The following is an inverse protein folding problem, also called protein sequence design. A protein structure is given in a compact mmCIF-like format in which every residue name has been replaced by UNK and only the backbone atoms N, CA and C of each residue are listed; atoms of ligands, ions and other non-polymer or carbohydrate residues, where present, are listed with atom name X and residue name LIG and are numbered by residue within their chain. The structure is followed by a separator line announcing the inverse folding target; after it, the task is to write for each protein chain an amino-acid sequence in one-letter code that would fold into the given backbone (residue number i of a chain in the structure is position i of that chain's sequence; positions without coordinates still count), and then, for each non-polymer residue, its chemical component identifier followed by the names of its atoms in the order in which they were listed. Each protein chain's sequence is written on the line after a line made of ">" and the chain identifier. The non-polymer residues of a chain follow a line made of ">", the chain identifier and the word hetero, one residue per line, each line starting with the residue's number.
data_IF_765690676023
#
_entry.id   IF_765690676023
#
_cell.length_a   1.000
_cell.length_b   1.000
_cell.length_c   1.000
_cell.angle_alpha   90.00
_cell.angle_beta   90.00
_cell.angle_gamma   90.00
#
_symmetry.space_group_name_H-M   'P 1'
#
loop_
_entity.id
_entity.type
_entity.pdbx_description
1 polymer ?
#
# COMPACT_ATOMS: atom_id res chain seq x y z
N UNK A 1 -11.87 14.95 8.45
CA UNK A 1 -12.28 13.41 7.77
C UNK A 1 -11.68 12.38 7.75
N UNK A 2 -12.00 11.15 7.03
CA UNK A 2 -11.07 9.86 7.31
C UNK A 2 -11.69 9.60 5.55
N UNK A 3 -10.50 9.61 4.91
CA UNK A 3 -10.59 8.46 3.53
C UNK A 3 -9.72 7.43 3.29
N UNK A 4 -10.97 6.27 2.62
CA UNK A 4 -10.27 5.36 2.59
C UNK A 4 -9.75 4.54 1.00
N UNK A 5 -8.54 4.04 1.26
CA UNK A 5 -8.35 3.77 -0.35
C UNK A 5 -8.75 1.95 -0.41
N UNK A 6 -9.53 1.82 -1.16
CA UNK A 6 -9.30 0.50 -1.33
C UNK A 6 -8.60 -0.42 -2.23
N UNK A 7 -7.81 -1.13 -2.05
CA UNK A 7 -6.70 -1.93 -3.16
C UNK A 7 -5.43 -1.35 -2.48
N UNK A 8 -5.09 -0.60 -1.25
CA UNK A 8 -4.08 -0.08 -0.55
C UNK A 8 -2.61 -0.66 -0.64
N UNK A 9 -2.85 -2.19 -1.04
CA UNK A 9 -1.43 -3.12 -1.52
C UNK A 9 -1.02 -2.44 -2.87
N UNK A 10 -2.36 -2.42 -3.93
CA UNK A 10 -1.83 -2.68 -4.88
C UNK A 10 -1.21 -1.72 -6.12
N UNK A 11 -0.87 -1.81 -6.94
CA UNK A 11 0.10 -0.71 -7.79
C UNK A 11 -0.30 0.90 -7.52
N UNK A 12 -1.77 1.06 -7.76
CA UNK A 12 -1.89 2.33 -7.70
C UNK A 12 -2.41 2.71 -6.03
N UNK A 13 -2.87 2.14 -5.34
CA UNK A 13 -3.76 1.90 -4.05
C UNK A 13 -2.42 2.63 -3.56
N UNK A 14 -1.22 1.65 -3.03
CA UNK A 14 0.01 1.84 -2.12
C UNK A 14 0.66 3.00 -2.59
N UNK A 15 1.18 3.93 -3.90
CA UNK A 15 1.91 5.18 -3.77
C UNK A 15 0.50 6.34 -3.83
N UNK A 16 -0.82 6.15 -3.80
CA UNK A 16 -1.66 7.10 -3.82
C UNK A 16 -2.00 7.05 -2.39
N UNK A 17 -2.36 6.16 -1.35
CA UNK A 17 -2.23 5.98 -0.17
C UNK A 17 -1.29 6.88 0.88
N UNK A 18 -0.18 6.32 0.37
CA UNK A 18 1.16 7.62 0.99
C UNK A 18 0.87 9.26 0.37
N UNK A 19 1.12 9.20 -0.72
CA UNK A 19 0.63 10.56 -0.97
C UNK A 19 -0.30 11.76 -0.43
N UNK A 20 -1.51 11.11 -0.46
CA UNK A 20 -2.62 11.09 0.26
C UNK A 20 -2.21 11.96 1.73
N UNK A 21 -1.96 10.92 2.38
CA UNK A 21 -1.03 10.67 3.45
C UNK A 21 -0.43 11.79 3.93
N UNK A 22 0.52 12.04 3.05
CA UNK A 22 1.77 12.92 3.41
C UNK A 22 1.10 14.64 3.38
N UNK A 23 0.25 14.88 2.45
CA UNK A 23 -0.78 16.11 1.71
C UNK A 23 -1.97 16.52 2.57
N UNK A 24 -2.15 15.89 3.79
CA UNK A 24 -3.51 16.00 4.26
C UNK A 24 -2.90 15.91 5.68
N UNK A 25 -4.29 16.41 6.83
CA UNK A 25 -4.39 15.86 8.39
C UNK A 25 -5.04 14.97 8.76
N UNK A 26 -5.53 14.62 7.36
CA UNK A 26 -7.31 13.60 7.29
C UNK A 26 -6.70 11.95 7.63
N UNK A 27 -7.43 11.16 8.23
CA UNK A 27 -6.75 9.83 8.44
C UNK A 27 -7.29 8.95 7.46
N UNK A 28 -5.91 8.30 7.16
CA UNK A 28 -6.13 7.98 5.38
C UNK A 28 -5.78 6.43 5.85
N UNK A 29 -7.03 5.61 5.47
CA UNK A 29 -6.95 4.14 5.60
C UNK A 29 -6.96 3.48 4.31
N UNK A 30 -5.85 2.51 4.46
CA UNK A 30 -5.80 1.40 3.57
C UNK A 30 -6.03 0.02 3.84
N UNK A 31 -7.61 -0.23 2.75
CA UNK A 31 -7.67 -1.33 2.94
C UNK A 31 -7.60 -2.62 1.87
N UNK A 32 -7.21 -3.61 1.98
CA UNK A 32 -6.73 -4.63 0.78
C UNK A 32 -6.81 -6.17 1.20
N UNK A 33 -7.46 -6.92 0.75
CA UNK A 33 -6.98 -8.30 1.09
C UNK A 33 -6.18 -9.36 0.59
N UNK A 34 -4.89 -8.71 0.16
CA UNK A 34 -3.90 -9.18 -0.30
C UNK A 34 -4.11 -10.23 -1.70
N UNK A 35 -5.36 -10.53 -2.29
CA UNK A 35 -5.88 -11.42 -3.20
C UNK A 35 -4.70 -11.10 -4.94
N UNK A 36 -4.71 -9.98 -5.49
CA UNK A 36 -3.98 -9.62 -6.38
C UNK A 36 -2.60 -10.23 -6.41
N UNK A 37 -1.97 -10.53 -4.86
CA UNK A 37 -0.09 -10.97 -5.10
C UNK A 37 -0.83 -12.57 -5.13
N UNK A 38 -1.83 -13.60 -4.68
CA UNK A 38 -2.29 -14.42 -4.72
C UNK A 38 -2.15 -15.01 -6.24
N UNK A 39 -3.05 -14.29 -6.99
CA UNK A 39 -3.27 -14.63 -8.27
C UNK A 39 -2.13 -14.24 -9.16
N UNK A 40 -1.38 -13.32 -8.74
CA UNK A 40 0.11 -13.52 -9.47
C UNK A 40 0.64 -14.69 -9.37
N UNK A 41 0.76 -15.57 -7.97
CA UNK A 41 1.54 -16.66 -7.73
C UNK A 41 0.55 -17.64 -8.40
N UNK A 42 -0.55 -17.47 -8.63
CA UNK A 42 -1.45 -19.10 -9.16
C UNK A 42 -1.25 -18.70 -10.52
N UNK A 43 -0.58 -17.83 -11.57
CA UNK A 43 -0.26 -18.35 -12.63
C UNK A 43 0.87 -18.27 -12.84
N UNK A 44 1.54 -18.94 -11.99
CA UNK A 44 3.42 -18.61 -12.14
C UNK A 44 3.78 -17.62 -12.65
N UNK A 45 3.51 -16.55 -12.16
CA UNK A 45 3.46 -14.74 -12.50
C UNK A 45 4.90 -13.95 -11.43
N UNK A 46 5.83 -13.23 -11.11
CA UNK A 46 6.23 -11.79 -10.32
C UNK A 46 5.95 -11.08 -11.00
N UNK A 47 5.89 -9.87 -9.86
CA UNK A 47 6.05 -8.94 -10.21
C UNK A 47 7.35 -8.09 -10.38
N UNK A 48 7.20 -7.27 -11.09
CA UNK A 48 9.04 -7.03 -12.16
C UNK A 48 9.53 -6.37 -11.19
N UNK A 49 9.13 -5.25 -10.54
CA UNK A 49 9.82 -5.39 -8.99
C UNK A 49 9.59 -5.85 -7.83
N UNK A 50 10.65 -5.83 -7.12
CA UNK A 50 10.15 -6.98 -5.95
C UNK A 50 9.32 -6.43 -4.68
N UNK A 51 8.06 -6.91 -4.62
CA UNK A 51 7.33 -6.06 -3.59
C UNK A 51 7.29 -6.95 -2.25
N UNK A 52 7.97 -5.59 -1.08
CA UNK A 52 8.42 -6.20 0.13
C UNK A 52 6.58 -6.69 1.14
N UNK A 53 7.07 -7.08 2.14
CA UNK A 53 5.12 -7.16 2.80
C UNK A 53 5.34 -6.05 2.86
N UNK A 54 3.39 -5.85 3.70
CA UNK A 54 3.02 -4.92 3.64
C UNK A 54 3.64 -4.15 5.18
N UNK A 55 3.80 -5.27 6.28
CA UNK A 55 4.78 -4.81 7.32
C UNK A 55 6.00 -3.57 7.02
N UNK A 56 6.57 -4.24 5.91
CA UNK A 56 8.36 -3.42 5.90
C UNK A 56 7.94 -2.25 5.24
N UNK A 57 6.69 -2.06 4.00
CA UNK A 57 5.99 -1.16 3.56
C UNK A 57 5.58 0.12 4.66
N UNK A 58 4.91 -0.31 5.54
CA UNK A 58 4.77 0.41 6.54
C UNK A 58 5.52 1.26 7.41
N UNK A 59 6.10 0.38 8.17
CA UNK A 59 7.11 0.63 8.57
C UNK A 59 8.36 1.83 7.49
N UNK A 60 8.76 1.50 6.24
CA UNK A 60 9.35 2.26 5.72
C UNK A 60 8.98 3.67 4.87
N UNK A 61 7.27 3.69 5.51
CA UNK A 61 6.52 4.77 5.03
C UNK A 61 6.41 5.67 6.34
N UNK A 62 6.86 5.01 7.49
CA UNK A 62 7.11 5.92 9.24
C UNK A 62 8.55 6.42 8.81
N UNK A 63 8.97 5.69 8.58
CA UNK A 63 10.74 6.07 8.47
C UNK A 63 10.92 6.82 7.48
N UNK A 64 10.39 7.04 6.42
CA UNK A 64 10.53 7.94 5.29
C UNK A 64 9.58 9.42 5.17
N UNK A 65 8.76 8.60 5.48
CA UNK A 65 7.76 9.99 5.21
C UNK A 65 7.17 10.61 6.79
N UNK A 66 7.69 10.00 7.74
CA UNK A 66 7.16 10.00 9.23
C UNK A 66 5.57 9.66 9.24
N UNK A 67 5.35 8.95 8.44
CA UNK A 67 3.27 8.42 8.41
C UNK A 67 3.07 7.61 9.33
N UNK A 68 2.15 7.36 10.37
CA UNK A 68 2.08 6.91 11.15
C UNK A 68 0.38 6.48 11.24
#
# INVERSE_FOLDING_TARGET
>A
MSIIVTGGDGYLGWPTGLRIASETDDRVLLVDNLARREWVSEVGSVSATPIASMETRLTAAQEVHGLR
#
